data_IF_943124619233
#
_entry.id   IF_943124619233
#
_cell.length_a   1.000
_cell.length_b   1.000
_cell.length_c   1.000
_cell.angle_alpha   90.00
_cell.angle_beta   90.00
_cell.angle_gamma   90.00
#
_symmetry.space_group_name_H-M   'P 1'
#
loop_
_entity.id
_entity.type
_entity.pdbx_description
1 polymer ?
#
# COMPACT_ATOMS: atom_id res chain seq x y z
N UNK A 1 22.93 -54.35 5.74
CA UNK A 1 23.14 -53.20 5.93
C UNK A 1 23.14 -52.16 4.64
N UNK A 2 22.80 -51.23 4.87
CA UNK A 2 22.44 -50.08 3.12
C UNK A 2 23.42 -49.29 3.98
N UNK A 3 24.14 -48.82 2.40
CA UNK A 3 25.21 -47.71 2.63
C UNK A 3 24.64 -46.50 2.37
N UNK A 4 24.76 -45.86 3.10
CA UNK A 4 24.43 -43.89 3.10
C UNK A 4 25.32 -43.77 1.55
N UNK A 5 24.49 -43.00 0.46
CA UNK A 5 24.94 -42.40 -0.23
C UNK A 5 24.82 -40.74 0.01
N UNK A 6 26.31 -40.32 0.57
CA UNK A 6 26.36 -38.93 0.68
C UNK A 6 26.60 -38.23 -0.64
N UNK A 7 25.38 -37.34 -1.04
CA UNK A 7 25.15 -36.09 -1.97
C UNK A 7 26.23 -35.30 -2.13
N UNK A 8 27.28 -35.40 -2.93
CA UNK A 8 28.34 -34.15 -2.81
C UNK A 8 27.40 -32.92 -3.05
N UNK A 9 27.76 -31.52 -2.91
CA UNK A 9 27.32 -30.41 -3.60
C UNK A 9 27.64 -29.91 -4.79
N UNK A 10 27.12 -29.92 -5.49
CA UNK A 10 27.28 -29.01 -7.13
C UNK A 10 28.25 -27.85 -6.63
N UNK A 11 29.54 -28.05 -7.27
CA UNK A 11 30.60 -26.99 -7.36
C UNK A 11 30.47 -26.17 -8.86
N UNK A 12 30.08 -24.93 -8.50
CA UNK A 12 30.00 -23.90 -9.58
C UNK A 12 31.31 -24.15 -9.54
N UNK A 13 32.19 -24.44 -10.81
CA UNK A 13 33.34 -24.16 -11.35
C UNK A 13 33.05 -22.87 -12.30
N UNK A 14 33.13 -21.80 -12.40
CA UNK A 14 34.38 -20.67 -12.98
C UNK A 14 33.71 -19.33 -12.50
N UNK A 15 33.61 -18.60 -11.51
CA UNK A 15 33.09 -17.47 -11.04
C UNK A 15 34.36 -17.04 -10.37
N UNK A 16 35.51 -16.11 -10.32
CA UNK A 16 36.71 -15.43 -10.37
C UNK A 16 35.85 -14.89 -8.92
N UNK A 17 36.65 -15.55 -7.82
CA UNK A 17 36.38 -14.67 -6.60
C UNK A 17 36.65 -13.07 -6.53
N UNK A 18 35.86 -12.47 -6.30
CA UNK A 18 36.12 -10.98 -6.04
C UNK A 18 37.26 -10.34 -5.46
N UNK A 19 38.01 -9.93 -6.20
CA UNK A 19 38.89 -8.52 -5.09
C UNK A 19 38.66 -8.35 -3.67
N UNK A 20 39.36 -9.08 -2.64
CA UNK A 20 38.97 -8.30 -1.28
C UNK A 20 38.86 -7.14 -0.61
N UNK A 21 38.70 -6.04 -1.64
CA UNK A 21 38.43 -4.69 -1.46
C UNK A 21 36.81 -4.55 -2.25
N UNK A 22 35.88 -5.59 -2.65
CA UNK A 22 34.15 -5.50 -3.01
C UNK A 22 34.49 -6.64 -2.39
N UNK A 23 34.43 -7.58 -1.80
CA UNK A 23 33.87 -8.92 -1.55
C UNK A 23 32.95 -8.35 -0.47
N UNK A 24 32.93 -7.18 0.05
CA UNK A 24 31.88 -6.74 1.32
C UNK A 24 30.45 -6.19 1.05
N UNK A 25 31.15 -5.24 -0.37
CA UNK A 25 29.93 -5.00 -1.13
C UNK A 25 29.02 -6.67 -1.91
N UNK A 26 29.71 -7.08 -2.15
CA UNK A 26 28.90 -8.63 -2.80
C UNK A 26 28.45 -9.43 -1.66
N UNK A 27 28.73 -9.31 -0.25
CA UNK A 27 28.51 -9.82 0.61
C UNK A 27 27.51 -8.46 1.48
N UNK A 28 27.22 -7.47 1.14
CA UNK A 28 25.94 -6.74 1.63
C UNK A 28 24.73 -6.76 0.41
N UNK A 29 25.26 -7.18 -0.82
CA UNK A 29 24.26 -7.47 -1.68
C UNK A 29 23.69 -8.53 -1.71
N UNK A 30 24.15 -9.54 -1.54
CA UNK A 30 24.21 -10.95 -0.94
C UNK A 30 23.06 -11.07 0.33
N UNK A 31 23.53 -10.40 1.13
CA UNK A 31 22.88 -10.04 2.95
C UNK A 31 21.26 -9.15 1.98
N UNK A 32 21.18 -7.97 1.20
CA UNK A 32 20.31 -7.79 0.53
C UNK A 32 19.26 -8.46 -0.11
N UNK A 33 19.82 -8.76 -1.01
CA UNK A 33 19.11 -10.21 -1.48
C UNK A 33 18.38 -11.57 -0.88
N UNK A 34 19.08 -11.63 0.70
CA UNK A 34 18.98 -12.86 1.43
C UNK A 34 17.77 -12.21 2.33
N UNK A 35 17.86 -10.99 2.37
CA UNK A 35 16.93 -10.84 3.65
C UNK A 35 15.20 -10.25 2.60
N UNK A 36 15.08 -11.13 1.36
CA UNK A 36 13.58 -11.77 0.88
C UNK A 36 13.44 -12.22 2.04
N UNK A 37 13.25 -12.29 3.35
CA UNK A 37 12.23 -12.90 3.89
C UNK A 37 10.59 -13.12 3.26
N UNK A 38 10.50 -14.68 3.28
CA UNK A 38 8.84 -14.50 2.82
C UNK A 38 7.73 -13.32 3.69
N UNK A 39 8.28 -12.42 3.44
CA UNK A 39 6.87 -11.61 3.61
C UNK A 39 5.30 -12.60 3.82
N UNK A 40 4.86 -13.12 4.85
CA UNK A 40 3.62 -13.70 4.42
C UNK A 40 2.95 -12.92 3.17
N UNK A 41 2.11 -13.47 2.33
CA UNK A 41 1.48 -12.66 1.69
C UNK A 41 0.11 -12.48 1.96
N UNK A 42 -0.39 -11.36 2.82
CA UNK A 42 -2.05 -11.72 3.12
C UNK A 42 -2.19 -10.45 2.16
N UNK A 43 -3.96 -10.53 1.99
CA UNK A 43 -4.66 -9.57 0.85
C UNK A 43 -4.81 -8.54 1.64
N UNK A 44 -4.05 -7.63 0.39
CA UNK A 44 -3.46 -5.80 0.49
C UNK A 44 -5.13 -5.26 0.51
N UNK A 45 -4.88 -4.24 1.66
CA UNK A 45 -5.82 -3.58 2.25
C UNK A 45 -6.05 -2.22 1.69
N UNK A 46 -6.53 -1.45 0.51
CA UNK A 46 -5.86 0.13 0.35
C UNK A 46 -6.86 0.85 0.41
N UNK A 47 -7.04 1.94 1.07
CA UNK A 47 -7.82 3.26 0.51
C UNK A 47 -7.55 4.19 -0.60
N UNK A 48 -8.43 4.62 -1.38
CA UNK A 48 -8.41 5.92 -2.19
C UNK A 48 -8.92 6.77 -1.36
N UNK A 49 -8.37 7.81 -1.58
CA UNK A 49 -8.96 9.40 -0.85
C UNK A 49 -8.64 10.55 -1.68
N UNK A 50 -9.51 11.56 -1.96
CA UNK A 50 -9.46 12.74 -2.83
C UNK A 50 -9.59 13.51 -1.72
N UNK A 51 -8.35 14.27 -1.64
CA UNK A 51 -8.13 15.11 -0.41
C UNK A 51 -8.04 16.49 -0.83
N UNK A 52 -8.81 17.78 -0.39
CA UNK A 52 -8.48 19.09 -0.45
C UNK A 52 -7.07 19.68 0.37
N UNK A 53 -6.56 20.72 0.18
CA UNK A 53 -5.01 20.99 0.85
C UNK A 53 -5.28 21.04 2.56
N UNK A 54 -6.82 21.55 2.57
CA UNK A 54 -6.86 21.42 4.13
C UNK A 54 -7.80 20.23 4.65
N UNK A 55 -7.24 18.94 4.12
CA UNK A 55 -7.71 17.47 4.54
C UNK A 55 -9.24 16.90 3.98
N UNK A 56 -10.32 17.93 3.95
CA UNK A 56 -11.55 17.69 3.64
C UNK A 56 -11.89 16.60 2.25
N UNK A 57 -12.25 15.79 2.53
CA UNK A 57 -12.76 14.62 1.23
C UNK A 57 -13.26 15.74 0.25
N UNK A 58 -12.40 15.61 -1.08
CA UNK A 58 -13.41 15.89 -1.99
C UNK A 58 -14.14 15.27 -3.00
N UNK A 59 -15.34 15.56 -3.14
CA UNK A 59 -16.10 14.53 -4.02
C UNK A 59 -15.79 14.64 -5.37
N UNK A 60 -15.55 13.73 -6.44
CA UNK A 60 -15.35 14.13 -7.91
C UNK A 60 -16.74 14.48 -8.40
N UNK A 61 -16.88 16.00 -8.04
CA UNK A 61 -17.68 16.78 -8.88
C UNK A 61 -17.62 16.77 -10.27
N UNK A 62 -17.76 16.44 -11.15
CA UNK A 62 -17.34 16.86 -12.47
C UNK A 62 -17.60 18.16 -12.92
N UNK A 63 -18.82 18.94 -12.23
CA UNK A 63 -19.23 20.17 -12.67
C UNK A 63 -18.20 21.32 -12.03
N UNK A 64 -16.85 20.57 -11.22
CA UNK A 64 -15.94 21.25 -10.57
C UNK A 64 -14.70 21.17 -11.44
N UNK A 65 -14.51 22.03 -12.61
CA UNK A 65 -13.53 21.81 -13.27
C UNK A 65 -11.96 21.42 -12.92
N UNK A 66 -11.86 20.86 -11.49
CA UNK A 66 -10.33 20.89 -11.42
C UNK A 66 -10.03 19.20 -11.95
N UNK A 67 -11.07 18.46 -11.61
CA UNK A 67 -10.80 16.95 -11.79
C UNK A 67 -11.53 16.97 -13.50
N UNK A 68 -10.43 16.25 -14.33
CA UNK A 68 -10.83 16.32 -15.86
C UNK A 68 -11.04 15.02 -15.97
N UNK A 69 -10.35 13.34 -15.97
CA UNK A 69 -10.65 12.34 -15.69
C UNK A 69 -10.17 11.39 -15.19
N UNK A 70 -11.27 10.94 -14.35
CA UNK A 70 -9.99 9.83 -13.61
C UNK A 70 -9.31 8.71 -13.95
N UNK A 71 -9.07 8.43 -15.04
CA UNK A 71 -8.00 7.97 -16.66
C UNK A 71 -6.85 9.15 -16.38
N UNK A 72 -7.04 9.86 -16.31
CA UNK A 72 -5.88 11.46 -16.24
C UNK A 72 -4.88 11.29 -15.21
N UNK A 73 -5.16 10.13 -13.86
CA UNK A 73 -4.68 10.61 -12.75
C UNK A 73 -4.23 8.79 -11.98
N UNK A 74 -4.71 8.35 -13.45
CA UNK A 74 -4.21 6.83 -13.00
C UNK A 74 -5.60 6.32 -12.32
N UNK A 75 -6.72 6.59 -12.20
CA UNK A 75 -7.29 5.93 -10.94
C UNK A 75 -8.20 4.69 -11.36
N UNK A 76 -8.07 4.91 -12.92
CA UNK A 76 -8.69 3.36 -13.14
C UNK A 76 -7.58 2.42 -13.04
N UNK A 77 -6.00 2.48 -13.11
CA UNK A 77 -5.09 1.58 -12.73
C UNK A 77 -5.50 1.26 -11.63
N UNK A 78 -5.51 1.86 -10.29
CA UNK A 78 -5.62 1.47 -9.10
C UNK A 78 -7.20 0.70 -8.84
N UNK A 79 -7.93 1.21 -9.43
CA UNK A 79 -9.02 0.53 -9.44
C UNK A 79 -9.08 -1.04 -10.01
N UNK A 80 -8.40 -0.92 -11.70
CA UNK A 80 -8.57 -2.32 -11.91
C UNK A 80 -7.54 -3.43 -11.34
N UNK A 81 -6.56 -2.93 -10.83
CA UNK A 81 -5.76 -4.20 -9.40
C UNK A 81 -6.65 -4.12 -8.49
N UNK A 82 -7.84 -3.71 -8.14
CA UNK A 82 -8.17 -4.08 -6.90
C UNK A 82 -9.47 -5.60 -7.39
N UNK A 83 -9.17 -6.72 -6.61
CA UNK A 83 -10.36 -7.41 -7.10
C UNK A 83 -11.43 -7.37 -6.42
N UNK A 84 -11.95 -6.96 -4.92
CA UNK A 84 -12.70 -6.18 -4.57
C UNK A 84 -12.97 -5.32 -4.22
N UNK A 85 -14.31 -4.49 -4.20
CA UNK A 85 -14.41 -3.15 -3.69
C UNK A 85 -14.47 -3.00 -2.20
N UNK A 86 -14.54 -2.70 -1.19
CA UNK A 86 -15.03 -2.92 0.56
C UNK A 86 -16.00 -1.69 0.45
N UNK A 87 -17.63 -1.89 0.82
CA UNK A 87 -18.38 -1.19 1.39
C UNK A 87 -18.34 -1.23 2.95
N UNK A 88 -18.99 0.03 3.77
CA UNK A 88 -19.43 -0.08 5.08
C UNK A 88 -20.29 -1.60 5.36
N UNK A 89 -20.59 -2.52 4.69
CA UNK A 89 -21.60 -4.00 4.91
C UNK A 89 -20.74 -4.84 5.17
N UNK A 90 -18.84 -4.90 4.98
CA UNK A 90 -18.07 -5.60 4.73
C UNK A 90 -17.99 -5.80 6.62
N UNK A 91 -17.68 -6.50 6.98
CA UNK A 91 -17.10 -6.44 8.46
C UNK A 91 -16.09 -6.75 8.71
N UNK A 92 -15.56 -5.88 9.55
CA UNK A 92 -13.83 -5.71 9.59
C UNK A 92 -13.30 -7.20 10.06
N UNK A 93 -13.87 -8.12 10.72
CA UNK A 93 -13.46 -9.81 11.05
C UNK A 93 -13.26 -10.25 10.19
N UNK A 94 -14.23 -10.65 9.09
CA UNK A 94 -14.41 -11.17 8.30
C UNK A 94 -13.10 -10.56 7.22
N UNK A 95 -13.10 -9.24 6.77
CA UNK A 95 -11.99 -9.00 5.88
C UNK A 95 -10.58 -9.44 6.83
N UNK A 96 -10.71 -9.37 8.23
CA UNK A 96 -9.21 -10.00 8.54
C UNK A 96 -9.04 -11.56 7.88
N UNK A 97 -10.13 -12.26 8.23
CA UNK A 97 -10.11 -13.73 8.22
C UNK A 97 -9.89 -14.11 6.95
N UNK A 98 -10.75 -13.28 5.72
CA UNK A 98 -10.32 -13.35 3.86
C UNK A 98 -8.81 -13.32 3.56
N UNK A 99 -8.18 -11.83 4.77
CA UNK A 99 -6.65 -11.41 3.68
C UNK A 99 -5.77 -13.00 4.88
N UNK A 100 -5.98 -13.43 5.57
CA UNK A 100 -5.24 -14.61 5.45
C UNK A 100 -5.46 -15.73 4.97
N UNK A 101 -6.23 -15.63 4.64
CA UNK A 101 -6.74 -17.28 3.20
C UNK A 101 -6.12 -16.94 1.90
N UNK A 102 -6.11 -15.86 1.47
CA UNK A 102 -5.82 -15.38 0.35
C UNK A 102 -4.81 -14.53 0.00
N UNK A 103 -4.09 -15.27 -0.34
CA UNK A 103 -2.69 -14.37 -1.34
C UNK A 103 -2.64 -13.84 -1.99
N UNK A 104 -2.16 -12.36 -2.86
CA UNK A 104 -2.42 -11.49 -3.63
C UNK A 104 -3.43 -10.92 -3.77
N UNK A 105 -4.60 -11.07 -3.27
CA UNK A 105 -6.09 -10.53 -2.98
C UNK A 105 -6.09 -9.08 -3.11
N UNK A 106 -5.69 -7.85 -3.75
CA UNK A 106 -6.44 -6.46 -3.47
C UNK A 106 -7.80 -5.98 -2.90
N UNK A 107 -8.01 -5.64 -2.08
CA UNK A 107 -8.89 -4.88 -1.56
C UNK A 107 -8.97 -3.42 -1.43
N UNK A 108 -9.83 -2.94 -2.24
CA UNK A 108 -9.89 -1.18 -2.24
C UNK A 108 -11.42 -0.83 -1.39
N UNK A 109 -10.98 0.33 -0.92
CA UNK A 109 -11.75 1.19 -0.25
C UNK A 109 -11.96 2.75 -0.61
N UNK A 110 -12.84 2.92 -1.61
CA UNK A 110 -12.66 4.76 -2.13
C UNK A 110 -13.69 5.16 -1.07
N UNK A 111 -12.44 6.57 -0.71
CA UNK A 111 -12.96 7.11 0.57
C UNK A 111 -13.94 8.18 0.28
N UNK A 112 -15.38 8.15 0.67
CA UNK A 112 -16.29 9.41 0.62
C UNK A 112 -16.86 9.73 1.98
N UNK A 113 -17.94 10.71 2.13
CA UNK A 113 -18.92 10.87 2.70
C UNK A 113 -19.13 10.17 3.71
N UNK A 114 -19.66 9.04 2.63
CA UNK A 114 -20.36 7.73 3.47
C UNK A 114 -19.53 6.95 4.03
N UNK A 115 -18.20 6.32 3.14
CA UNK A 115 -17.67 5.29 3.73
C UNK A 115 -16.15 6.12 4.63
N UNK A 116 -16.52 7.44 4.83
CA UNK A 116 -15.07 7.67 6.00
C UNK A 116 -15.18 6.88 7.44
N UNK A 117 -16.48 6.92 7.49
CA UNK A 117 -16.29 6.26 9.19
C UNK A 117 -16.12 4.97 8.85
N UNK A 118 -16.22 4.34 8.05
CA UNK A 118 -15.88 2.39 7.71
C UNK A 118 -13.85 2.85 7.45
N UNK A 119 -13.40 3.84 6.66
CA UNK A 119 -11.70 3.90 6.27
C UNK A 119 -11.68 3.95 7.68
N UNK A 120 -11.69 5.03 8.92
CA UNK A 120 -11.46 5.20 9.71
C UNK A 120 -11.67 3.84 10.72
N UNK A 121 -12.14 3.33 10.73
CA UNK A 121 -12.42 1.96 11.40
C UNK A 121 -11.21 1.11 11.19
N UNK A 122 -11.32 0.70 9.95
CA UNK A 122 -10.10 0.11 9.39
C UNK A 122 -8.63 0.60 9.56
N UNK A 123 -8.72 1.72 9.46
CA UNK A 123 -7.42 2.32 10.52
C UNK A 123 -6.71 2.13 11.88
N UNK A 124 -8.16 2.31 12.88
CA UNK A 124 -8.18 2.33 13.85
C UNK A 124 -8.12 0.55 14.44
N UNK A 125 -8.41 -0.15 13.48
CA UNK A 125 -8.19 -1.77 13.54
C UNK A 125 -6.90 -2.29 12.77
N UNK A 126 -6.11 -1.05 12.45
CA UNK A 126 -4.89 -1.42 11.69
C UNK A 126 -5.10 -2.76 10.38
N UNK A 127 -6.07 -2.80 10.27
CA UNK A 127 -6.70 -3.74 8.50
C UNK A 127 -6.08 -2.88 7.51
N UNK A 128 -5.51 -1.63 6.98
CA UNK A 128 -4.86 -0.20 6.14
C UNK A 128 -3.56 -1.48 5.64
N UNK A 129 -3.31 -1.32 4.83
CA UNK A 129 -1.61 -1.15 3.98
C UNK A 129 -1.30 -0.07 3.58
N UNK A 130 -2.24 0.29 3.01
CA UNK A 130 -1.75 1.18 1.62
C UNK A 130 -2.89 2.53 1.92
N UNK A 131 -2.42 3.90 1.65
CA UNK A 131 -2.87 5.14 1.94
C UNK A 131 -2.51 5.44 0.33
N UNK A 132 -3.79 5.64 -0.23
CA UNK A 132 -3.44 6.26 -1.45
C UNK A 132 -4.15 7.47 -1.41
N UNK A 133 -3.52 8.73 -1.70
CA UNK A 133 -4.61 10.22 -1.32
C UNK A 133 -3.78 11.16 -2.62
N UNK A 134 -5.02 11.44 -3.16
CA UNK A 134 -4.82 12.70 -4.07
C UNK A 134 -4.83 14.24 -3.77
N UNK A 135 -4.31 15.16 -3.52
CA UNK A 135 -4.34 16.16 -3.11
C UNK A 135 -4.51 17.39 -3.93
N UNK A 136 -5.75 17.55 -3.94
CA UNK A 136 -6.28 19.12 -5.15
C UNK A 136 -5.89 20.23 -4.24
N UNK A 137 -5.68 21.09 -5.07
CA UNK A 137 -4.70 22.65 -4.81
C UNK A 137 -6.20 23.45 -4.73
N UNK A 138 -6.73 23.25 -3.14
CA UNK A 138 -8.05 23.78 -3.30
C UNK A 138 -8.19 23.91 -2.10
N UNK A 139 -8.74 24.75 -1.09
CA UNK A 139 -9.22 24.74 0.34
C UNK A 139 -10.61 24.57 0.45
N UNK A 140 -11.15 23.85 1.08
CA UNK A 140 -12.60 23.55 0.84
C UNK A 140 -13.45 24.45 1.83
N UNK A 141 -12.76 24.12 3.10
CA UNK A 141 -13.12 24.99 4.59
C UNK A 141 -14.31 24.38 5.57
N UNK A 142 -15.21 24.12 5.08
CA UNK A 142 -15.88 22.97 5.44
C UNK A 142 -16.30 21.55 4.75
N UNK A 143 -16.58 20.35 5.29
CA UNK A 143 -16.91 19.23 5.06
C UNK A 143 -16.21 18.00 5.95
N UNK A 144 -16.13 17.01 5.50
CA UNK A 144 -16.24 15.84 6.46
C UNK A 144 -14.26 15.81 5.79
N UNK A 145 -13.53 15.85 7.08
CA UNK A 145 -12.12 15.31 7.27
C UNK A 145 -11.70 14.00 6.62
N UNK A 146 -10.78 13.72 6.08
CA UNK A 146 -10.57 12.36 5.79
C UNK A 146 -9.74 11.27 7.32
N UNK A 147 -9.06 12.25 7.88
CA UNK A 147 -8.44 11.58 9.14
C UNK A 147 -9.45 12.15 10.32
N UNK A 148 -10.55 11.56 10.82
CA UNK A 148 -11.31 11.69 12.43
C UNK A 148 -10.39 11.63 13.50
N UNK A 149 -10.86 12.72 14.44
CA UNK A 149 -10.20 12.39 15.92
C UNK A 149 -10.11 10.89 16.38
N UNK A 150 -9.23 10.58 17.03
CA UNK A 150 -9.78 9.82 17.90
C UNK A 150 -8.78 8.37 17.25
N UNK A 151 -8.16 8.64 16.41
CA UNK A 151 -7.11 8.03 15.38
C UNK A 151 -6.17 7.27 16.64
N UNK A 152 -5.19 6.49 16.29
CA UNK A 152 -3.90 6.33 17.34
C UNK A 152 -2.73 6.49 16.41
N UNK A 153 -1.82 6.95 17.18
CA UNK A 153 -0.43 7.56 16.06
C UNK A 153 0.04 6.07 15.72
N UNK A 154 0.45 6.15 14.08
CA UNK A 154 0.93 5.20 13.44
C UNK A 154 1.96 5.38 12.25
N UNK A 155 2.86 5.32 12.37
CA UNK A 155 3.60 5.15 11.37
C UNK A 155 3.70 4.61 9.72
N UNK A 156 3.63 5.60 8.95
CA UNK A 156 3.64 5.45 7.39
C UNK A 156 5.00 5.71 6.97
N UNK A 157 5.28 4.62 5.51
CA UNK A 157 6.31 5.29 4.69
C UNK A 157 6.14 5.73 3.41
N UNK A 158 6.27 7.01 2.82
CA UNK A 158 5.86 7.39 1.60
C UNK A 158 6.58 6.50 0.53
N UNK A 159 5.90 5.74 0.09
CA UNK A 159 5.96 4.99 -1.60
C UNK A 159 6.04 5.07 -2.61
N UNK A 160 5.25 6.19 -2.56
CA UNK A 160 5.43 6.69 -4.25
C UNK A 160 4.67 8.38 -4.03
N UNK A 161 5.34 9.22 -5.14
CA UNK A 161 4.78 10.40 -5.21
C UNK A 161 4.56 10.44 -6.76
N UNK A 162 3.67 11.28 -7.29
CA UNK A 162 3.22 11.62 -8.57
C UNK A 162 2.48 13.13 -8.79
N UNK A 163 2.89 13.68 -9.70
CA UNK A 163 2.67 15.03 -9.94
C UNK A 163 1.90 14.84 -10.93
N UNK A 164 0.41 15.63 -11.00
CA UNK A 164 -0.19 15.64 -12.30
C UNK A 164 -0.44 17.13 -12.66
N UNK A 165 -0.99 17.04 -14.05
CA UNK A 165 -1.28 18.67 -14.10
C UNK A 165 -2.54 19.16 -13.47
N UNK A 166 -2.84 20.69 -13.39
CA UNK A 166 -3.46 21.20 -12.81
C UNK A 166 -2.67 21.26 -10.74
N UNK A 167 -2.16 20.80 -10.49
CA UNK A 167 -1.34 21.15 -9.22
C UNK A 167 -1.53 19.66 -8.42
N UNK A 168 -2.59 18.82 -8.83
CA UNK A 168 -3.03 17.40 -8.19
C UNK A 168 -1.52 16.87 -8.28
N UNK A 169 -1.52 16.49 -6.68
CA UNK A 169 -0.50 15.32 -6.50
C UNK A 169 -1.07 14.18 -5.69
N UNK A 170 -0.41 12.98 -6.34
CA UNK A 170 -0.50 11.31 -5.87
C UNK A 170 0.49 11.23 -4.72
N UNK A 171 -0.10 11.03 -3.37
CA UNK A 171 0.89 10.34 -2.24
C UNK A 171 0.48 8.94 -2.19
N UNK A 172 1.09 8.09 -2.87
CA UNK A 172 1.07 6.46 -2.05
C UNK A 172 1.34 6.19 -0.41
N UNK A 173 1.24 5.64 0.86
CA UNK A 173 1.68 5.90 1.93
C UNK A 173 1.56 4.01 2.42
N UNK A 174 2.73 3.45 2.63
CA UNK A 174 2.49 2.19 3.26
C UNK A 174 2.47 2.15 5.07
N UNK A 175 2.18 1.33 5.18
CA UNK A 175 2.12 1.19 6.60
C UNK A 175 3.01 0.32 7.23
N UNK A 176 4.07 1.17 8.01
CA UNK A 176 5.20 0.77 8.82
C UNK A 176 4.39 -1.14 9.58
N UNK A 177 4.57 -1.77 9.35
CA UNK A 177 4.65 -3.12 10.59
C UNK A 177 5.47 -3.49 11.59
N UNK A 178 5.07 -2.90 12.68
CA UNK A 178 6.21 -3.24 13.95
C UNK A 178 6.48 -4.57 13.57
N UNK A 179 7.81 -5.51 13.24
CA UNK A 179 7.95 -6.59 13.59
C UNK A 179 7.55 -7.41 14.87
N UNK A 180 6.51 -7.62 15.52
CA UNK A 180 6.48 -8.23 16.63
C UNK A 180 7.29 -9.53 16.69
#
# INVERSE_FOLDING_TARGET
MPTHSVHSPIFFQGIPEPPPEVAWIARYFFCLAANDKKETIMGKVQILAILSMDGCLSELNPKKRLFRSPEDYGMEEIRGKALYRLTPDYTISILQDQREKEDDTCYLLEADAKTVGYANGLIRMNAVDEIIIYIMPCIIGTGDHFFKSGLFPTDWTLAENRKYGGGIIRLTYRRNRKRR
#
